data_IF_627729156887
#
_entry.id   IF_627729156887
#
_cell.length_a   1.000
_cell.length_b   1.000
_cell.length_c   1.000
_cell.angle_alpha   90.00
_cell.angle_beta   90.00
_cell.angle_gamma   90.00
#
_symmetry.space_group_name_H-M   'P 1'
#
loop_
_entity.id
_entity.type
_entity.pdbx_description
1 polymer ?
#
# COMPACT_ATOMS: atom_id res chain seq x y z
N UNK A 1 1.93 -30.88 -42.89
CA UNK A 1 1.54 -30.56 -41.41
C UNK A 1 2.00 -28.92 -40.48
N UNK A 2 1.27 -28.18 -41.22
CA UNK A 2 1.57 -26.64 -40.56
C UNK A 2 1.77 -26.13 -39.27
N UNK A 3 2.40 -26.12 -38.67
CA UNK A 3 2.96 -25.67 -37.25
C UNK A 3 1.49 -24.78 -36.66
N UNK A 4 1.18 -25.25 -35.80
CA UNK A 4 -0.32 -24.37 -34.83
C UNK A 4 0.07 -23.09 -34.87
N UNK A 5 1.63 -22.36 -34.78
CA UNK A 5 2.06 -21.03 -34.73
C UNK A 5 1.64 -20.22 -35.55
N UNK A 6 1.49 -20.80 -37.13
CA UNK A 6 1.50 -20.20 -38.77
C UNK A 6 0.03 -20.00 -38.62
N UNK A 7 -1.07 -20.52 -37.65
CA UNK A 7 -2.22 -20.20 -38.07
C UNK A 7 -2.95 -18.51 -37.63
N UNK A 8 -2.45 -17.63 -37.45
CA UNK A 8 -2.74 -16.25 -37.10
C UNK A 8 -1.96 -15.38 -37.96
N UNK A 9 -2.77 -14.92 -39.33
CA UNK A 9 -2.40 -14.09 -40.28
C UNK A 9 -2.61 -12.25 -39.67
N UNK A 10 -3.02 -12.59 -38.33
CA UNK A 10 -3.39 -11.03 -37.82
C UNK A 10 -2.95 -11.09 -36.33
N UNK A 11 -2.38 -10.65 -35.75
CA UNK A 11 -1.88 -10.52 -34.48
C UNK A 11 -2.89 -10.22 -34.13
N UNK A 12 -3.36 -10.74 -32.48
CA UNK A 12 -4.85 -10.52 -31.91
C UNK A 12 -4.10 -9.35 -31.29
N UNK A 13 -4.92 -8.13 -31.96
CA UNK A 13 -4.54 -6.59 -30.85
C UNK A 13 -5.50 -6.43 -30.16
N UNK A 14 -5.07 -7.36 -29.11
CA UNK A 14 -5.78 -6.69 -27.73
C UNK A 14 -5.46 -5.35 -27.90
N UNK A 15 -6.49 -4.98 -27.85
CA UNK A 15 -6.75 -3.47 -27.78
C UNK A 15 -7.03 -3.67 -26.13
N UNK A 16 -6.10 -3.29 -25.27
CA UNK A 16 -6.08 -2.84 -23.67
C UNK A 16 -6.40 -1.84 -23.60
N UNK A 17 -8.03 -2.16 -23.00
CA UNK A 17 -8.49 -1.07 -22.62
C UNK A 17 -7.69 0.39 -21.63
N UNK A 18 -7.43 1.14 -22.80
CA UNK A 18 -6.77 2.75 -21.93
C UNK A 18 -6.77 2.36 -20.70
N UNK A 19 -6.05 1.81 -20.01
CA UNK A 19 -6.49 2.10 -18.59
C UNK A 19 -6.77 3.62 -18.49
N UNK A 20 -7.70 4.43 -18.43
CA UNK A 20 -7.55 5.37 -18.13
C UNK A 20 -6.57 5.90 -16.41
N UNK A 21 -5.48 6.45 -16.18
CA UNK A 21 -5.45 7.00 -15.45
C UNK A 21 -5.89 7.35 -14.73
N UNK A 22 -6.68 7.06 -13.87
CA UNK A 22 -7.51 7.57 -13.01
C UNK A 22 -7.32 7.79 -11.54
N UNK A 23 -5.63 6.98 -10.81
CA UNK A 23 -5.21 8.00 -9.98
C UNK A 23 -4.65 8.40 -10.20
N UNK A 24 -4.08 9.43 -9.25
CA UNK A 24 -3.40 10.79 -9.27
C UNK A 24 -2.17 10.11 -9.16
N UNK A 25 -1.16 10.64 -9.55
CA UNK A 25 0.07 9.64 -9.36
C UNK A 25 1.14 10.75 -8.82
N UNK A 26 1.73 9.97 -8.12
CA UNK A 26 3.27 10.78 -7.54
C UNK A 26 4.29 11.82 -8.61
N UNK A 27 4.67 13.15 -8.00
CA UNK A 27 6.22 13.44 -8.86
C UNK A 27 6.73 12.45 -8.87
N UNK A 28 7.43 11.85 -7.99
CA UNK A 28 8.66 10.71 -7.59
C UNK A 28 8.48 9.69 -8.85
N UNK A 29 9.07 9.31 -10.07
CA UNK A 29 9.02 8.19 -10.68
C UNK A 29 9.35 7.01 -10.39
N UNK A 30 10.15 6.57 -8.87
CA UNK A 30 10.56 5.78 -8.41
C UNK A 30 9.23 5.11 -7.53
N UNK A 31 8.47 5.67 -7.24
CA UNK A 31 7.13 5.01 -6.91
C UNK A 31 6.02 4.69 -7.01
N UNK A 32 5.85 5.00 -8.43
CA UNK A 32 4.60 4.70 -9.83
C UNK A 32 5.05 3.62 -10.25
N UNK A 33 3.95 2.89 -11.08
CA UNK A 33 2.55 3.64 -10.41
C UNK A 33 1.62 3.21 -9.24
N UNK A 34 1.22 4.42 -8.90
CA UNK A 34 -0.06 3.88 -7.46
C UNK A 34 -1.50 3.62 -7.79
N UNK A 35 -2.06 2.55 -7.56
CA UNK A 35 -1.97 1.97 -6.46
C UNK A 35 -0.50 1.36 -5.62
N UNK A 36 0.27 1.23 -4.84
CA UNK A 36 1.81 0.31 -4.99
C UNK A 36 1.16 -0.29 -3.94
N UNK A 37 2.17 -1.52 -3.62
CA UNK A 37 2.34 -2.28 -2.32
C UNK A 37 3.98 -2.16 -1.64
N UNK A 38 4.83 -1.97 -1.16
CA UNK A 38 6.04 -1.82 -0.65
C UNK A 38 6.12 -2.64 0.56
N UNK A 39 6.70 -3.11 1.00
CA UNK A 39 7.76 -4.26 2.00
C UNK A 39 8.67 -3.56 1.77
N UNK A 40 8.94 -2.66 3.97
CA UNK A 40 10.75 -2.69 4.47
C UNK A 40 10.59 -3.57 5.29
N UNK A 41 11.94 -4.43 5.12
CA UNK A 41 12.35 -5.21 5.67
C UNK A 41 13.83 -5.07 6.26
N UNK A 42 13.88 -4.91 7.79
CA UNK A 42 15.18 -5.19 8.17
C UNK A 42 15.08 -5.70 9.44
N UNK A 43 16.25 -5.43 10.05
CA UNK A 43 16.19 -5.96 11.65
C UNK A 43 16.15 -4.73 12.60
N UNK A 44 15.47 -5.30 13.74
CA UNK A 44 15.18 -4.28 14.76
C UNK A 44 16.11 -3.23 14.40
N UNK A 45 15.77 -1.72 14.64
CA UNK A 45 16.69 -0.37 14.45
C UNK A 45 17.65 -0.09 12.92
N UNK A 46 17.10 -0.90 12.49
CA UNK A 46 17.31 -0.64 11.11
C UNK A 46 16.39 0.47 10.10
N UNK A 47 15.91 1.22 10.66
CA UNK A 47 15.57 2.24 10.27
C UNK A 47 14.39 1.87 9.36
N UNK A 48 13.56 0.97 9.56
CA UNK A 48 12.09 0.34 8.78
C UNK A 48 11.45 1.68 9.04
N UNK A 49 10.96 2.23 9.71
CA UNK A 49 9.90 3.30 10.11
C UNK A 49 10.33 4.21 9.73
N UNK A 50 11.54 5.22 9.46
CA UNK A 50 12.20 6.19 8.72
C UNK A 50 11.81 5.90 7.75
N UNK A 51 12.42 5.05 6.92
CA UNK A 51 12.29 4.76 5.35
C UNK A 51 10.74 4.95 4.89
N UNK A 52 10.08 4.00 5.83
CA UNK A 52 8.54 4.05 5.65
C UNK A 52 7.77 5.47 5.47
N UNK A 53 8.48 6.12 6.58
CA UNK A 53 7.84 7.64 6.94
C UNK A 53 8.00 8.40 5.73
N UNK A 54 9.63 8.52 4.60
CA UNK A 54 10.52 9.06 4.04
C UNK A 54 9.09 8.65 2.65
N UNK A 55 8.91 7.59 2.20
CA UNK A 55 7.88 7.24 1.32
C UNK A 55 6.58 7.85 1.29
N UNK A 56 6.37 7.88 2.53
CA UNK A 56 4.68 8.57 2.71
C UNK A 56 4.83 9.80 2.22
N UNK A 57 5.73 10.48 2.85
CA UNK A 57 5.88 11.92 2.27
C UNK A 57 5.79 11.90 0.75
N UNK A 58 6.29 11.34 0.06
CA UNK A 58 6.64 11.28 -1.36
C UNK A 58 5.11 10.59 -2.28
N UNK A 59 4.36 10.02 -1.45
CA UNK A 59 2.56 9.51 -1.67
C UNK A 59 1.87 10.68 -1.12
N UNK A 60 2.09 10.80 -0.58
CA UNK A 60 1.09 12.08 0.75
C UNK A 60 0.25 13.07 -0.20
N UNK A 61 0.61 13.23 -0.60
CA UNK A 61 -0.38 14.43 -1.93
C UNK A 61 -1.39 13.80 -2.66
N UNK A 62 -0.86 12.49 -3.04
CA UNK A 62 -1.71 11.93 -4.45
C UNK A 62 -2.54 11.11 -3.35
N UNK A 63 -2.51 11.14 -1.71
CA UNK A 63 -3.86 9.86 -1.12
C UNK A 63 -4.65 10.75 -0.73
N UNK A 64 -5.87 10.65 -0.49
CA UNK A 64 -6.89 11.53 -0.18
C UNK A 64 -6.58 10.91 1.29
N UNK A 65 -6.77 9.53 1.79
CA UNK A 65 -7.11 8.96 2.94
C UNK A 65 -5.42 8.30 3.32
N UNK A 66 -5.03 8.36 4.75
CA UNK A 66 -4.08 7.40 5.30
C UNK A 66 -4.35 7.16 6.46
N UNK A 67 -4.19 5.86 6.53
CA UNK A 67 -4.33 4.80 7.49
C UNK A 67 -2.99 4.21 8.34
N UNK A 68 -3.06 4.35 9.83
CA UNK A 68 -1.78 3.75 10.27
C UNK A 68 -2.55 2.59 11.27
N UNK A 69 -1.89 1.17 10.75
CA UNK A 69 -1.81 -0.38 12.02
C UNK A 69 -0.44 0.02 12.03
N UNK A 70 -0.14 -0.10 13.75
CA UNK A 70 0.55 0.04 14.62
C UNK A 70 0.68 -0.04 15.98
N UNK A 71 1.04 -0.97 16.49
CA UNK A 71 1.32 -0.98 17.97
C UNK A 71 2.02 -0.36 18.50
N UNK A 72 2.80 0.43 17.96
CA UNK A 72 4.10 1.04 18.40
C UNK A 72 3.64 2.99 18.16
N UNK A 73 2.15 3.00 17.28
CA UNK A 73 2.40 4.53 17.41
C UNK A 73 1.89 5.49 18.25
N UNK A 74 1.44 5.23 19.35
CA UNK A 74 1.11 6.00 20.43
C UNK A 74 2.20 6.60 21.05
N UNK A 75 3.48 5.88 21.26
CA UNK A 75 4.38 5.36 22.11
C UNK A 75 5.90 6.07 21.38
N UNK A 76 6.15 5.70 19.74
CA UNK A 76 6.86 6.01 18.79
C UNK A 76 7.03 7.56 18.75
N UNK A 77 7.77 8.71 18.83
CA UNK A 77 7.84 9.80 17.99
C UNK A 77 7.62 9.93 16.93
N UNK A 78 7.98 9.12 15.98
CA UNK A 78 8.43 8.81 14.66
C UNK A 78 6.59 9.56 13.82
N UNK A 79 6.16 8.82 14.70
CA UNK A 79 4.87 9.14 14.05
C UNK A 79 4.16 10.44 14.24
N UNK A 80 4.72 11.49 15.22
CA UNK A 80 3.99 12.55 15.29
C UNK A 80 3.60 13.80 14.70
N UNK A 81 4.67 13.89 13.98
CA UNK A 81 4.60 14.96 12.59
C UNK A 81 3.84 14.41 11.44
N UNK A 82 3.68 13.07 11.30
CA UNK A 82 2.77 12.31 10.27
C UNK A 82 1.07 12.20 10.72
N UNK A 83 1.05 12.01 12.10
CA UNK A 83 0.15 12.22 12.47
C UNK A 83 -0.94 13.57 12.55
N UNK A 84 0.03 14.66 13.02
CA UNK A 84 -0.62 15.91 12.89
C UNK A 84 -0.52 16.55 11.13
N UNK A 85 -0.03 15.84 10.61
CA UNK A 85 -0.50 16.39 9.17
C UNK A 85 -1.77 15.55 8.35
N UNK A 86 -1.87 14.02 8.75
CA UNK A 86 -3.19 13.47 8.70
C UNK A 86 -4.02 14.31 9.01
N UNK A 87 -4.43 14.65 10.56
CA UNK A 87 -5.44 15.48 11.28
C UNK A 87 -5.85 16.87 10.15
N UNK A 88 -4.60 18.12 10.20
CA UNK A 88 -4.59 18.88 9.15
C UNK A 88 -5.47 18.52 7.66
N UNK A 89 -4.73 17.49 6.99
CA UNK A 89 -5.32 17.16 5.78
C UNK A 89 -6.91 16.74 6.04
N UNK A 90 -7.54 15.83 7.01
CA UNK A 90 -8.83 15.99 7.17
C UNK A 90 -9.67 17.10 7.67
N UNK A 91 -9.13 17.77 8.49
CA UNK A 91 -10.03 19.25 8.52
C UNK A 91 -9.82 19.92 7.35
N UNK A 92 -8.78 19.85 6.43
CA UNK A 92 -9.02 20.96 5.39
C UNK A 92 -10.55 19.97 4.60
N UNK A 93 -10.71 18.78 4.25
CA UNK A 93 -11.03 17.94 3.83
C UNK A 93 -12.42 17.95 4.11
N UNK A 94 -12.78 18.47 5.55
CA UNK A 94 -14.24 18.91 5.92
C UNK A 94 -14.35 17.60 6.51
N UNK A 95 -13.48 16.71 7.15
CA UNK A 95 -13.40 16.02 7.99
C UNK A 95 -13.16 15.65 9.61
N UNK A 96 -13.29 15.43 10.69
CA UNK A 96 -13.22 15.49 11.88
C UNK A 96 -12.63 14.67 12.51
N UNK A 97 -11.13 14.47 12.60
CA UNK A 97 -10.15 13.78 12.94
C UNK A 97 -10.33 12.99 14.10
N UNK A 98 -11.24 13.57 15.13
CA UNK A 98 -11.13 13.19 16.42
C UNK A 98 -12.33 12.63 16.23
N UNK A 99 -13.52 12.39 14.83
CA UNK A 99 -14.54 11.59 15.09
C UNK A 99 -14.15 10.30 14.03
N UNK A 100 -13.48 10.31 13.54
CA UNK A 100 -12.98 9.59 12.28
C UNK A 100 -11.20 9.27 13.00
N UNK A 101 -11.04 7.83 13.53
CA UNK A 101 -9.97 7.22 13.72
C UNK A 101 -9.14 7.20 12.57
N UNK A 102 -8.25 7.42 12.29
CA UNK A 102 -6.76 6.84 11.58
C UNK A 102 -5.64 6.26 11.74
N UNK A 103 -5.93 5.87 12.85
CA UNK A 103 -4.71 5.15 13.81
C UNK A 103 -5.30 4.07 14.88
N UNK A 104 -4.65 2.93 14.32
CA UNK A 104 -5.25 1.75 15.24
C UNK A 104 -3.98 0.71 15.52
N UNK A 105 -4.34 0.20 16.63
CA UNK A 105 -3.43 -0.81 17.46
C UNK A 105 -3.30 -2.62 16.64
N UNK A 106 -4.83 -2.49 16.26
CA UNK A 106 -4.77 -3.87 15.12
C UNK A 106 -5.72 -3.99 14.25
N UNK A 107 -5.58 -4.80 12.93
CA UNK A 107 -6.52 -5.01 11.71
C UNK A 107 -7.60 -4.79 12.15
N UNK A 108 -8.41 -5.43 13.18
CA UNK A 108 -9.84 -5.26 13.33
C UNK A 108 -10.76 -4.56 12.60
N UNK A 109 -10.18 -2.92 12.51
CA UNK A 109 -11.00 -2.23 11.35
C UNK A 109 -10.63 -2.20 9.81
N UNK A 110 -9.79 -3.22 9.36
CA UNK A 110 -9.35 -3.08 8.11
C UNK A 110 -10.07 -3.42 7.13
N UNK A 111 -11.19 -4.37 7.40
CA UNK A 111 -12.57 -4.33 6.82
C UNK A 111 -13.10 -3.31 6.60
N UNK A 112 -13.85 -3.08 7.59
CA UNK A 112 -14.74 -1.70 7.75
C UNK A 112 -13.79 -0.23 6.58
N UNK A 113 -12.83 -0.13 6.69
CA UNK A 113 -11.81 0.55 6.07
C UNK A 113 -11.76 0.52 4.45
N UNK A 114 -11.82 -1.37 4.41
CA UNK A 114 -11.79 -1.34 3.06
C UNK A 114 -12.90 -1.44 1.88
N UNK A 115 -14.17 -1.24 3.35
CA UNK A 115 -15.69 -1.47 2.21
C UNK A 115 -15.92 0.01 2.13
N UNK A 116 -15.06 1.09 2.84
CA UNK A 116 -15.72 2.18 2.65
C UNK A 116 -14.67 2.78 1.67
N UNK A 117 -13.70 2.29 1.48
CA UNK A 117 -12.65 2.51 0.13
C UNK A 117 -13.42 2.26 -0.87
N UNK A 118 -13.95 1.12 -1.39
CA UNK A 118 -14.73 0.67 -2.44
C UNK A 118 -15.98 1.06 -2.59
N UNK A 119 -16.97 1.59 -1.69
CA UNK A 119 -17.61 2.47 -1.94
C UNK A 119 -17.40 4.24 -2.24
N UNK A 120 -16.36 4.68 -1.86
CA UNK A 120 -16.00 5.85 -1.99
C UNK A 120 -15.66 6.57 -3.48
N UNK A 121 -14.78 4.82 -4.00
CA UNK A 121 -14.31 4.57 -5.34
C UNK A 121 -15.78 4.57 -6.74
N UNK A 122 -16.50 3.22 -6.23
CA UNK A 122 -17.38 3.25 -7.06
C UNK A 122 -18.47 5.03 -7.05
N UNK A 123 -18.95 5.20 -5.78
CA UNK A 123 -19.36 7.08 -6.19
C UNK A 123 -18.36 7.79 -6.95
N UNK A 124 -17.40 7.50 -6.83
CA UNK A 124 -16.85 8.45 -8.05
C UNK A 124 -16.06 7.75 -9.26
N UNK A 125 -16.68 6.63 -9.65
CA UNK A 125 -16.98 6.27 -10.79
C UNK A 125 -18.38 6.48 -11.08
N UNK A 126 -19.49 6.38 -10.55
CA UNK A 126 -20.81 6.70 -11.05
C UNK A 126 -20.73 8.45 -11.41
N UNK A 127 -20.29 9.42 -10.60
CA UNK A 127 -20.38 10.47 -10.92
C UNK A 127 -19.24 10.80 -12.02
N UNK A 128 -18.68 9.94 -12.63
CA UNK A 128 -17.88 10.34 -13.93
C UNK A 128 -16.26 10.86 -13.10
N UNK A 129 -16.10 11.19 -11.89
CA UNK A 129 -14.65 11.48 -11.78
C UNK A 129 -13.96 11.50 -12.12
N UNK A 130 -12.42 12.30 -12.43
CA UNK A 130 -11.61 12.47 -13.12
C UNK A 130 -10.61 11.72 -12.47
N UNK A 131 -10.43 11.91 -11.36
CA UNK A 131 -9.59 11.58 -10.29
C UNK A 131 -10.82 10.24 -9.21
N UNK A 132 -10.21 8.91 -9.25
CA UNK A 132 -11.03 8.43 -8.21
C UNK A 132 -9.95 8.65 -6.71
N UNK A 133 -10.47 8.19 -5.55
CA UNK A 133 -10.47 8.41 -4.22
C UNK A 133 -9.05 7.74 -3.68
N UNK A 134 -7.71 7.75 -3.38
CA UNK A 134 -6.90 7.26 -2.86
C UNK A 134 -6.40 6.66 -1.71
N UNK A 135 -6.68 5.51 -1.08
CA UNK A 135 -6.18 5.29 0.47
C UNK A 135 -4.75 4.51 0.69
N UNK A 136 -3.94 4.98 1.17
CA UNK A 136 -2.91 4.82 1.70
C UNK A 136 -2.96 3.81 3.19
N UNK A 137 -2.58 2.64 3.55
CA UNK A 137 -2.34 1.73 4.58
C UNK A 137 -0.97 1.80 4.98
N UNK A 138 -0.50 2.00 5.77
CA UNK A 138 0.34 1.95 6.68
C UNK A 138 0.46 0.87 7.80
N UNK A 139 1.51 -0.26 7.66
CA UNK A 139 1.50 -1.48 8.65
C UNK A 139 2.93 -1.66 9.53
N UNK A 140 3.22 -0.87 10.21
CA UNK A 140 4.41 -1.14 10.62
C UNK A 140 4.12 -1.38 12.65
N UNK A 141 5.29 -2.32 12.45
CA UNK A 141 5.35 -3.07 14.03
C UNK A 141 3.57 -3.98 14.24
N UNK A 142 3.48 -4.65 13.33
CA UNK A 142 2.47 -5.88 12.69
C UNK A 142 2.71 -7.05 13.12
N UNK A 143 4.25 -7.51 13.10
CA UNK A 143 4.36 -8.81 12.71
C UNK A 143 3.96 -9.87 13.31
N UNK A 144 3.27 -9.53 14.18
CA UNK A 144 2.02 -11.31 14.61
C UNK A 144 1.12 -11.43 13.78
N UNK A 145 0.15 -10.76 13.33
CA UNK A 145 -1.15 -10.04 12.83
C UNK A 145 -0.81 -9.95 11.10
N UNK A 146 0.18 -10.08 10.64
CA UNK A 146 0.50 -9.73 9.16
C UNK A 146 0.64 -11.37 8.34
N UNK A 147 1.12 -12.43 9.13
CA UNK A 147 1.27 -13.49 8.46
C UNK A 147 -0.59 -14.11 8.64
N UNK A 148 -0.96 -14.83 7.42
CA UNK A 148 -1.82 -15.60 7.37
C UNK A 148 -2.70 -14.50 7.12
N UNK A 149 -2.60 -13.22 7.37
CA UNK A 149 -4.29 -12.22 7.25
C UNK A 149 -4.81 -12.97 5.54
N UNK A 150 -5.79 -12.85 5.40
CA UNK A 150 -6.23 -12.62 4.28
C UNK A 150 -6.82 -11.58 3.96
N UNK A 151 -7.14 -10.71 4.13
CA UNK A 151 -7.58 -9.06 3.65
C UNK A 151 -6.42 -8.14 3.47
N UNK A 152 -4.86 -8.52 4.27
CA UNK A 152 -3.70 -7.75 4.03
C UNK A 152 -3.50 -8.15 2.44
N UNK A 153 -3.71 -9.60 2.39
CA UNK A 153 -3.50 -10.45 1.15
C UNK A 153 -3.88 -9.98 0.44
N UNK A 154 -5.16 -9.78 0.23
CA UNK A 154 -6.04 -9.31 -0.79
C UNK A 154 -6.32 -8.05 -1.05
N UNK A 155 -5.48 -7.20 0.13
CA UNK A 155 -5.06 -5.57 0.01
C UNK A 155 -3.97 -5.64 -1.30
N UNK A 156 -2.97 -6.54 -1.49
CA UNK A 156 -1.54 -6.54 -2.39
C UNK A 156 -1.97 -7.05 -3.39
N UNK A 157 -2.83 -7.82 -3.47
CA UNK A 157 -3.12 -8.60 -4.87
C UNK A 157 -4.41 -7.82 -5.46
N UNK A 158 -5.75 -7.22 -4.92
CA UNK A 158 -6.81 -6.26 -5.72
C UNK A 158 -6.53 -5.24 -5.45
N UNK A 159 -5.70 -4.53 -4.17
CA UNK A 159 -6.04 -3.05 -3.75
C UNK A 159 -6.29 -2.14 -4.72
N UNK A 160 -5.24 -2.47 -6.26
CA UNK A 160 -4.84 -1.85 -7.15
C UNK A 160 -6.69 -1.09 -7.94
N UNK A 161 -7.26 -2.13 -7.79
CA UNK A 161 -8.63 -2.01 -8.36
C UNK A 161 -9.57 -0.84 -7.47
N UNK A 162 -9.03 -0.73 -6.38
CA UNK A 162 -9.83 0.26 -5.45
C UNK A 162 -9.46 1.38 -4.93
N UNK A 163 -8.04 1.79 -5.38
CA UNK A 163 -7.02 2.69 -5.08
C UNK A 163 -6.56 2.38 -3.69
N UNK A 164 -6.29 1.46 -3.57
CA UNK A 164 -5.51 1.13 -2.19
C UNK A 164 -3.76 0.75 -2.52
N UNK A 165 -2.98 1.81 -1.41
CA UNK A 165 -1.53 1.30 -1.69
C UNK A 165 -1.57 1.02 -0.08
N UNK A 166 -0.70 0.23 -0.02
CA UNK A 166 0.27 -1.05 0.92
C UNK A 166 1.64 -0.59 1.46
N UNK A 167 1.92 0.23 2.20
CA UNK A 167 3.23 0.38 3.10
C UNK A 167 3.47 -0.60 4.15
N UNK A 168 4.12 -1.91 4.53
CA UNK A 168 4.54 -2.69 5.53
C UNK A 168 5.59 -3.07 6.14
N UNK A 169 6.00 -2.76 7.03
CA UNK A 169 7.62 -3.32 7.68
C UNK A 169 7.21 -4.71 7.93
N UNK A 170 8.60 -5.40 8.03
CA UNK A 170 8.89 -6.56 8.57
C UNK A 170 10.41 -6.85 9.34
N UNK A 171 10.60 -7.55 10.24
CA UNK A 171 12.02 -8.09 10.51
C UNK A 171 13.07 -9.15 9.80
N UNK A 172 12.17 -9.83 9.04
CA UNK A 172 12.70 -10.56 7.94
C UNK A 172 11.88 -11.15 6.75
N UNK A 173 12.29 -11.63 6.05
CA UNK A 173 11.23 -11.84 4.50
C UNK A 173 10.22 -12.62 4.85
N UNK A 174 11.17 -13.58 5.25
CA UNK A 174 9.71 -14.77 6.25
C UNK A 174 8.56 -14.00 7.20
N UNK A 175 8.72 -12.96 7.53
CA UNK A 175 7.52 -12.56 8.33
C UNK A 175 6.53 -12.13 8.22
N UNK A 176 6.52 -11.63 6.58
CA UNK A 176 5.57 -11.40 5.44
C UNK A 176 4.70 -12.57 4.65
N UNK A 177 3.73 -12.95 4.87
CA UNK A 177 2.90 -13.73 4.13
C UNK A 177 3.14 -14.34 2.29
N UNK A 178 2.98 -15.51 2.28
CA UNK A 178 4.11 -15.62 0.87
C UNK A 178 3.58 -15.30 -0.19
N UNK A 179 2.21 -15.17 -0.34
CA UNK A 179 1.31 -15.20 -0.86
C UNK A 179 1.21 -13.02 -1.13
N UNK A 180 1.77 -12.49 -0.23
CA UNK A 180 1.97 -11.14 -0.52
C UNK A 180 3.22 -10.76 -0.92
N UNK A 181 4.01 -11.48 -0.52
CA UNK A 181 5.54 -11.59 -1.05
C UNK A 181 5.71 -12.16 -2.76
N UNK A 182 4.62 -12.56 -3.40
CA UNK A 182 4.60 -12.64 -4.92
C UNK A 182 3.99 -11.68 -5.29
N UNK A 183 3.09 -10.79 -4.62
CA UNK A 183 2.43 -9.65 -5.39
C UNK A 183 2.79 -8.21 -5.13
N UNK A 184 3.32 -8.19 -4.08
CA UNK A 184 4.58 -6.74 -3.67
C UNK A 184 4.64 -6.25 -4.70
N UNK A 185 4.76 -4.83 -5.20
CA UNK A 185 5.73 -4.35 -6.32
C UNK A 185 6.76 -3.98 -6.08
N UNK A 186 7.56 -3.73 -4.38
CA UNK A 186 8.85 -3.81 -4.52
C UNK A 186 9.40 -3.84 -2.79
N UNK A 187 10.66 -3.87 -2.55
CA UNK A 187 11.26 -4.08 -1.40
C UNK A 187 12.28 -3.38 -1.05
N UNK A 188 12.05 -2.55 -0.02
CA UNK A 188 13.44 -1.58 0.58
C UNK A 188 13.83 -2.46 1.60
N UNK A 189 15.02 -2.88 1.40
CA UNK A 189 15.74 -3.84 1.89
C UNK A 189 16.96 -3.08 2.68
N UNK A 190 16.92 -3.30 4.03
CA UNK A 190 17.94 -2.54 4.97
C UNK A 190 18.82 -3.77 5.61
N UNK A 191 19.45 -3.83 6.78
CA UNK A 191 20.15 -4.36 7.16
C UNK A 191 19.42 -5.81 8.10
N UNK A 192 20.25 -6.77 7.06
CA UNK A 192 19.02 -8.53 7.78
C UNK A 192 19.66 -8.79 8.55
N UNK A 193 19.38 -10.25 8.75
CA UNK A 193 19.71 -10.97 9.75
C UNK A 193 20.40 -11.93 8.96
N UNK A 194 21.64 -12.56 9.16
CA UNK A 194 22.67 -13.62 9.01
C UNK A 194 21.57 -14.94 8.46
N UNK A 195 20.22 -15.54 8.76
CA UNK A 195 19.32 -16.25 8.27
C UNK A 195 18.48 -15.79 7.35
N UNK A 196 18.74 -14.32 7.12
CA UNK A 196 17.88 -13.60 5.64
C UNK A 196 19.00 -12.84 4.88
N UNK A 197 20.22 -13.34 4.67
CA UNK A 197 21.36 -12.97 4.00
C UNK A 197 21.19 -13.59 2.32
N UNK A 198 21.14 -13.32 1.58
CA UNK A 198 21.60 -14.18 0.55
C UNK A 198 23.13 -14.97 0.71
N UNK A 199 23.11 -16.73 0.43
CA UNK A 199 24.52 -17.02 0.47
C UNK A 199 25.24 -16.22 -0.46
N UNK A 200 26.41 -16.25 0.27
CA UNK A 200 27.42 -15.43 -0.55
C UNK A 200 28.20 -16.29 -1.45
N UNK A 201 28.07 -16.00 -2.60
CA UNK A 201 29.04 -16.64 -4.04
C UNK A 201 30.08 -16.79 -4.01
#
# INVERSE_FOLDING_TARGET
>A
MTPIWQMSKHPLEVKGAASEKRWAQPRDEIFQPTPTSIAFIAITTGGKTSQMLHVTDRLFNVMDRIVIFSHSHRLDPAWHDLKKRIADKMLKNGENPDAQKFAFESFKELPRILSEQRERVQAGKDRGDKHLPQLLILAADMLGEMQGNKMLSSVVTRGRHYGVSLLCDSQTVRGIDSQMRKNLAGYCLGRLSAADSLPRQ
#
